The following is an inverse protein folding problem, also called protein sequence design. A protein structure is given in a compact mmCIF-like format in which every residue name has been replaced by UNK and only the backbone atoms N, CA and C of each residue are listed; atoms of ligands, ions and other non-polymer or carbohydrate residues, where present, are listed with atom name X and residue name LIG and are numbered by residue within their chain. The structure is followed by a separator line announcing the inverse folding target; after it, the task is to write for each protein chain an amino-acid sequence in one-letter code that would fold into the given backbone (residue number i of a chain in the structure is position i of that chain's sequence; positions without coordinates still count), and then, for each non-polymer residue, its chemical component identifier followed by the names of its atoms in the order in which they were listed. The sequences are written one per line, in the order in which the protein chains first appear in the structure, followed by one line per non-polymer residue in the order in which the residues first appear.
data_IF_047823187430
#
_entry.id   IF_047823187430
#
_cell.length_a   1.000
_cell.length_b   1.000
_cell.length_c   1.000
_cell.angle_alpha   90.00
_cell.angle_beta   90.00
_cell.angle_gamma   90.00
#
_symmetry.space_group_name_H-M   'P 1'
#
loop_
_entity.id
_entity.type
_entity.pdbx_description
1 polymer ?
#
# COMPACT_ATOMS: atom_id res chain seq x y z
N UNK A 1 -8.38 -3.74 -58.85
CA UNK A 1 -8.00 -5.25 -57.94
C UNK A 1 -6.13 -4.95 -58.28
N UNK A 2 -5.47 -4.11 -57.18
CA UNK A 2 -4.65 -4.94 -55.91
C UNK A 2 -3.49 -5.37 -56.84
N UNK A 3 -2.38 -5.19 -56.29
CA UNK A 3 -1.38 -4.51 -55.34
C UNK A 3 0.15 -4.00 -55.84
N UNK A 4 0.41 -3.59 -54.84
CA UNK A 4 2.40 -3.43 -54.79
C UNK A 4 3.63 -3.93 -55.50
N UNK A 5 3.90 -3.30 -56.27
CA UNK A 5 5.59 -3.68 -55.92
C UNK A 5 6.17 -2.50 -57.02
N UNK A 6 6.80 -0.95 -56.58
CA UNK A 6 7.43 -0.70 -57.30
C UNK A 6 8.97 -0.40 -56.37
N UNK A 7 9.20 -1.66 -56.25
CA UNK A 7 10.70 -1.66 -56.29
C UNK A 7 11.98 -0.82 -56.28
N UNK A 8 12.55 -0.45 -55.50
CA UNK A 8 13.84 0.76 -54.97
C UNK A 8 14.98 0.25 -55.73
N UNK A 9 14.32 0.48 -57.38
CA UNK A 9 16.09 0.58 -57.90
C UNK A 9 16.18 2.04 -58.09
N UNK A 10 17.68 2.79 -58.08
CA UNK A 10 17.92 4.03 -57.99
C UNK A 10 17.79 3.66 -59.42
N UNK A 11 17.78 5.26 -59.99
CA UNK A 11 17.95 5.42 -61.36
C UNK A 11 19.57 5.57 -62.13
N UNK A 12 19.70 4.29 -62.87
CA UNK A 12 20.47 4.48 -63.55
C UNK A 12 21.16 5.14 -64.56
N UNK A 13 21.26 6.11 -64.34
CA UNK A 13 21.31 7.86 -65.52
C UNK A 13 22.12 9.40 -64.38
N UNK A 14 23.04 9.46 -65.27
CA UNK A 14 23.92 10.81 -64.96
C UNK A 14 24.31 10.83 -63.41
N UNK A 15 26.00 10.29 -63.43
CA UNK A 15 26.31 11.05 -62.19
C UNK A 15 26.18 12.08 -63.03
N UNK A 16 25.50 13.33 -61.69
CA UNK A 16 25.38 14.53 -61.46
C UNK A 16 26.52 15.10 -60.15
N UNK A 17 27.31 15.37 -60.72
CA UNK A 17 28.74 16.03 -59.69
C UNK A 17 27.83 17.08 -58.84
N UNK A 18 26.81 17.78 -59.34
CA UNK A 18 26.16 18.59 -57.82
C UNK A 18 25.33 18.15 -57.25
N UNK A 19 24.92 16.72 -57.52
CA UNK A 19 24.08 16.05 -56.24
C UNK A 19 24.46 16.37 -55.40
N UNK A 20 25.96 15.86 -55.03
CA UNK A 20 26.38 16.44 -53.52
C UNK A 20 26.50 17.66 -53.09
N UNK A 21 26.38 18.88 -53.87
CA UNK A 21 26.55 20.54 -53.74
C UNK A 21 24.82 20.71 -53.09
N UNK A 22 23.87 19.79 -53.94
CA UNK A 22 22.45 20.75 -53.64
C UNK A 22 22.31 19.51 -51.69
N UNK A 23 22.21 18.78 -52.07
CA UNK A 23 22.42 18.11 -50.64
C UNK A 23 22.24 18.63 -49.51
N UNK A 24 21.31 19.24 -48.72
CA UNK A 24 20.50 19.32 -47.45
C UNK A 24 20.13 18.72 -46.66
N UNK A 25 20.88 18.13 -45.58
CA UNK A 25 20.71 17.36 -44.34
C UNK A 25 18.57 18.04 -44.44
N UNK A 26 18.10 17.24 -44.12
CA UNK A 26 16.94 18.19 -43.24
C UNK A 26 16.68 18.88 -42.01
N UNK A 27 17.13 19.90 -42.21
CA UNK A 27 17.25 20.76 -40.33
C UNK A 27 16.34 20.67 -39.89
N UNK A 28 16.34 19.79 -38.85
CA UNK A 28 15.37 19.64 -37.69
C UNK A 28 15.12 21.18 -37.14
N UNK A 29 14.67 22.20 -37.44
CA UNK A 29 14.70 23.54 -36.95
C UNK A 29 14.80 23.27 -35.45
N UNK A 30 16.50 24.43 -35.50
CA UNK A 30 16.74 24.37 -33.94
C UNK A 30 15.98 24.94 -32.97
N UNK A 31 15.41 24.66 -31.93
CA UNK A 31 14.79 24.89 -30.76
C UNK A 31 13.35 24.65 -30.23
N UNK A 32 12.81 24.73 -31.35
CA UNK A 32 11.16 23.91 -31.13
C UNK A 32 11.27 22.25 -30.06
N UNK A 33 12.29 21.29 -30.73
CA UNK A 33 11.96 20.29 -29.88
C UNK A 33 12.53 20.55 -28.06
N UNK A 34 13.63 21.02 -28.18
CA UNK A 34 14.05 21.28 -26.26
C UNK A 34 13.28 21.74 -25.81
N UNK A 35 12.51 22.62 -25.98
CA UNK A 35 11.33 23.32 -25.41
C UNK A 35 9.64 21.91 -25.11
N UNK A 36 9.90 21.51 -25.92
CA UNK A 36 8.48 20.59 -25.74
C UNK A 36 8.81 19.58 -24.72
N UNK A 37 10.48 18.91 -24.85
CA UNK A 37 11.25 17.57 -23.93
C UNK A 37 11.30 18.53 -22.24
N UNK A 38 11.42 19.66 -22.12
CA UNK A 38 11.48 20.89 -20.84
C UNK A 38 10.50 20.44 -20.69
N UNK A 39 8.94 20.66 -21.37
CA UNK A 39 7.58 21.12 -20.67
C UNK A 39 7.39 19.03 -20.48
N UNK A 40 7.72 18.73 -20.53
CA UNK A 40 7.09 17.17 -20.86
C UNK A 40 8.02 16.26 -19.97
N UNK A 41 9.46 17.26 -19.70
CA UNK A 41 9.95 16.66 -18.21
C UNK A 41 9.89 16.99 -17.14
N UNK A 42 9.20 18.35 -17.16
CA UNK A 42 8.51 18.98 -16.50
C UNK A 42 7.13 18.83 -15.69
N UNK A 43 6.79 17.91 -16.64
CA UNK A 43 5.24 17.59 -16.41
C UNK A 43 5.61 16.25 -15.71
N UNK A 44 6.40 15.63 -16.27
CA UNK A 44 6.52 13.95 -15.58
C UNK A 44 7.24 14.08 -14.14
N UNK A 45 7.98 15.37 -14.12
CA UNK A 45 8.66 15.20 -12.76
C UNK A 45 7.29 15.57 -11.89
N UNK A 46 6.44 16.47 -12.52
CA UNK A 46 5.37 17.19 -11.79
C UNK A 46 4.46 15.97 -11.08
N UNK A 47 4.07 15.16 -12.32
CA UNK A 47 3.08 13.85 -11.90
C UNK A 47 3.89 12.67 -11.39
N UNK A 48 5.32 12.71 -10.80
CA UNK A 48 5.50 11.93 -10.09
C UNK A 48 5.87 11.66 -8.43
N UNK A 49 6.31 13.57 -8.52
CA UNK A 49 5.44 14.25 -7.26
C UNK A 49 4.84 14.18 -6.68
N UNK A 50 3.62 14.45 -7.45
CA UNK A 50 1.92 14.35 -7.27
C UNK A 50 1.65 12.99 -6.73
N UNK A 51 1.99 11.83 -7.17
CA UNK A 51 1.95 10.14 -7.17
C UNK A 51 2.75 9.93 -5.98
N UNK A 52 3.93 10.68 -5.72
CA UNK A 52 4.61 10.12 -4.63
C UNK A 52 3.96 10.82 -3.09
N UNK A 53 3.43 12.58 -3.17
CA UNK A 53 2.57 12.73 -2.80
C UNK A 53 1.05 11.63 -1.68
N UNK A 54 0.69 11.43 -2.83
CA UNK A 54 -0.52 10.72 -2.88
C UNK A 54 -0.31 9.51 -1.67
N UNK A 55 1.20 8.66 -2.51
CA UNK A 55 1.79 7.55 -1.87
C UNK A 55 1.85 7.99 -0.51
N UNK A 56 2.42 8.74 0.15
CA UNK A 56 2.73 9.28 1.44
C UNK A 56 1.61 9.20 2.38
N UNK A 57 1.20 10.10 1.64
CA UNK A 57 -0.74 10.03 2.32
C UNK A 57 -1.09 9.12 2.46
N UNK A 58 -1.10 8.30 1.86
CA UNK A 58 -2.04 6.54 2.14
C UNK A 58 -1.19 5.59 2.70
N UNK A 59 -0.09 6.09 3.04
CA UNK A 59 0.81 5.09 3.29
C UNK A 59 1.67 5.46 4.72
N UNK A 60 1.15 4.69 5.92
CA UNK A 60 2.40 4.21 6.81
C UNK A 60 3.47 3.52 6.63
N UNK A 61 3.90 4.26 5.52
CA UNK A 61 5.61 3.70 4.83
C UNK A 61 6.81 3.84 5.73
N UNK A 62 6.03 4.99 6.75
CA UNK A 62 7.68 5.50 7.82
C UNK A 62 6.59 4.18 8.51
N UNK A 63 7.46 3.01 9.12
CA UNK A 63 7.16 2.31 10.68
C UNK A 63 8.22 2.75 11.58
N UNK A 64 8.59 4.25 11.35
CA UNK A 64 9.50 4.40 12.24
C UNK A 64 9.56 3.62 13.72
N UNK A 65 10.68 2.98 13.60
CA UNK A 65 10.52 1.97 15.32
C UNK A 65 10.03 3.26 16.25
N UNK A 66 8.70 3.60 16.90
CA UNK A 66 8.16 3.93 17.83
C UNK A 66 6.94 4.54 17.99
N UNK A 67 6.48 4.19 16.19
CA UNK A 67 4.79 4.21 16.39
C UNK A 67 3.52 3.84 17.21
N UNK A 68 2.69 3.95 18.03
CA UNK A 68 1.78 3.32 18.69
C UNK A 68 0.35 3.51 17.73
N UNK A 69 -0.36 2.91 18.10
CA UNK A 69 -1.40 2.45 17.16
C UNK A 69 -2.42 2.11 18.26
N UNK A 70 -3.83 2.38 18.27
CA UNK A 70 -5.10 1.39 18.77
C UNK A 70 -5.65 0.26 18.12
N UNK A 71 -5.89 -1.19 19.13
CA UNK A 71 -6.68 -2.26 18.75
C UNK A 71 -7.80 -2.00 19.48
N UNK A 72 -9.20 -2.18 18.21
CA UNK A 72 -10.35 -1.95 18.37
C UNK A 72 -11.19 -3.31 17.90
N UNK A 73 -11.94 -3.85 18.77
CA UNK A 73 -12.79 -5.30 18.69
C UNK A 73 -13.99 -5.57 19.42
N UNK A 74 -14.57 -6.69 18.76
CA UNK A 74 -15.57 -7.15 19.93
C UNK A 74 -15.70 -9.09 20.14
N UNK A 75 -15.79 -9.34 21.29
CA UNK A 75 -15.31 -10.48 21.61
C UNK A 75 -17.02 -11.17 21.83
N UNK A 76 -16.66 -11.84 20.60
CA UNK A 76 -18.22 -12.97 20.46
C UNK A 76 -18.43 -13.95 21.90
N UNK A 77 -19.62 -13.67 22.34
CA UNK A 77 -20.28 -14.12 23.15
C UNK A 77 -19.40 -15.68 23.72
N UNK A 78 -18.92 -16.09 25.35
CA UNK A 78 -19.18 -15.30 26.29
C UNK A 78 -18.25 -14.24 26.56
N UNK A 79 -18.92 -12.88 26.49
CA UNK A 79 -18.20 -11.51 26.62
C UNK A 79 -18.20 -11.27 27.65
N UNK A 80 -18.92 -11.20 29.03
CA UNK A 80 -18.42 -10.97 30.04
C UNK A 80 -17.62 -11.74 31.23
N UNK A 81 -16.37 -10.81 31.21
CA UNK A 81 -16.05 -11.27 32.48
C UNK A 81 -14.49 -12.06 31.29
N UNK A 82 -14.38 -11.52 30.21
CA UNK A 82 -13.38 -11.72 29.42
C UNK A 82 -12.71 -10.44 29.59
N UNK A 83 -11.24 -10.93 29.23
CA UNK A 83 -9.96 -9.72 29.25
C UNK A 83 -9.42 -9.31 28.06
N UNK A 84 -8.72 -8.68 28.02
CA UNK A 84 -7.62 -8.63 26.54
C UNK A 84 -6.29 -7.82 27.02
N UNK A 85 -5.41 -8.32 26.76
CA UNK A 85 -4.29 -8.02 26.72
C UNK A 85 -3.14 -8.18 25.75
N UNK A 86 -2.11 -7.57 25.58
CA UNK A 86 -1.12 -7.46 24.58
C UNK A 86 0.31 -8.29 25.22
N UNK A 87 0.89 -8.93 23.96
CA UNK A 87 2.28 -9.88 24.87
C UNK A 87 3.35 -8.93 25.33
N UNK A 88 3.18 -7.58 24.82
CA UNK A 88 3.90 -6.63 25.17
C UNK A 88 3.77 -5.54 26.42
N UNK A 89 2.54 -6.06 26.80
CA UNK A 89 2.06 -5.10 27.96
C UNK A 89 0.72 -6.01 28.45
N UNK A 90 1.40 -6.28 29.75
CA UNK A 90 0.21 -7.25 30.65
C UNK A 90 -0.93 -6.79 31.37
N UNK A 91 -1.03 -5.45 31.05
CA UNK A 91 -2.13 -4.72 31.76
C UNK A 91 -3.56 -5.09 30.96
N UNK A 92 -4.50 -5.87 32.10
CA UNK A 92 -5.62 -6.61 31.57
C UNK A 92 -6.89 -5.44 31.25
N UNK A 93 -7.44 -5.36 29.96
CA UNK A 93 -8.32 -4.33 29.73
C UNK A 93 -9.58 -5.10 29.56
N UNK A 94 -10.55 -5.04 30.52
CA UNK A 94 -11.69 -5.91 30.52
C UNK A 94 -12.61 -5.66 29.47
N UNK A 95 -13.15 -6.76 28.98
CA UNK A 95 -14.45 -5.98 27.92
C UNK A 95 -16.01 -5.77 28.30
N UNK A 96 -16.18 -4.77 27.32
CA UNK A 96 -17.66 -4.32 27.74
C UNK A 96 -18.43 -5.55 28.04
N UNK A 97 -19.76 -4.96 28.25
CA UNK A 97 -21.25 -6.15 28.64
C UNK A 97 -21.26 -6.53 27.33
N UNK A 98 -21.28 -5.49 26.05
CA UNK A 98 -21.51 -5.80 24.47
C UNK A 98 -20.81 -6.42 24.00
N UNK A 99 -19.36 -6.73 24.39
CA UNK A 99 -18.22 -7.21 24.20
C UNK A 99 -17.49 -6.45 23.38
N UNK A 100 -17.04 -5.38 23.70
CA UNK A 100 -16.27 -4.24 22.62
C UNK A 100 -15.04 -3.94 23.81
N UNK A 101 -14.00 -3.86 22.86
CA UNK A 101 -13.07 -3.66 23.84
C UNK A 101 -12.10 -2.25 22.66
N UNK A 102 -10.95 -1.63 23.90
CA UNK A 102 -10.24 -0.63 23.17
C UNK A 102 -8.38 -0.86 23.79
N UNK A 103 -7.61 -1.31 23.08
CA UNK A 103 -6.50 -1.69 23.68
C UNK A 103 -5.43 -0.32 22.93
N UNK A 104 -4.91 0.80 24.15
CA UNK A 104 -4.19 2.00 23.32
C UNK A 104 -3.08 1.61 22.94
N UNK A 105 -2.42 2.19 22.83
CA UNK A 105 -1.02 2.66 22.35
C UNK A 105 -0.01 1.55 22.66
N UNK A 106 -0.57 0.40 21.81
CA UNK A 106 -0.22 -0.33 21.05
C UNK A 106 1.45 -0.51 20.27
N UNK A 107 2.12 -0.88 20.48
CA UNK A 107 3.40 -0.63 19.54
C UNK A 107 3.20 -1.34 18.01
N UNK A 108 2.97 -0.32 17.28
CA UNK A 108 2.92 -0.71 15.81
C UNK A 108 4.04 -1.81 15.30
N UNK A 109 3.25 -2.42 14.46
CA UNK A 109 3.88 -3.76 13.69
C UNK A 109 3.14 -4.85 14.27
N UNK A 110 3.40 -6.23 13.66
CA UNK A 110 2.89 -7.27 14.27
C UNK A 110 2.85 -7.68 16.06
N UNK A 111 1.55 -7.95 16.07
CA UNK A 111 1.30 -7.84 17.88
C UNK A 111 0.17 -9.16 17.89
N UNK A 112 0.92 -9.65 19.32
CA UNK A 112 -0.36 -10.99 19.65
C UNK A 112 -1.48 -10.36 20.64
N UNK A 113 -2.56 -10.11 20.21
CA UNK A 113 -3.17 -9.83 20.89
C UNK A 113 -3.71 -11.27 21.88
N UNK A 114 -4.12 -11.37 22.84
CA UNK A 114 -4.53 -12.22 24.07
C UNK A 114 -5.93 -11.62 24.28
N UNK A 115 -6.93 -12.49 24.29
CA UNK A 115 -8.14 -12.64 25.02
C UNK A 115 -8.08 -13.74 26.17
N UNK A 116 -8.53 -13.86 27.09
CA UNK A 116 -8.51 -14.65 28.05
C UNK A 116 -10.17 -14.69 28.95
N UNK A 117 -10.83 -15.78 28.82
CA UNK A 117 -12.00 -15.88 29.21
C UNK A 117 -11.65 -17.62 29.81
N UNK A 118 -12.52 -17.31 31.27
CA UNK A 118 -12.25 -18.68 32.10
C UNK A 118 -11.00 -19.71 32.26
N UNK A 119 -10.11 -18.85 32.50
CA UNK A 119 -9.15 -19.67 32.60
C UNK A 119 -8.41 -20.44 31.03
N UNK A 120 -8.67 -20.10 30.29
CA UNK A 120 -8.59 -20.24 28.74
C UNK A 120 -7.88 -18.79 27.89
N UNK A 121 -6.67 -19.07 27.20
CA UNK A 121 -6.27 -17.78 26.60
C UNK A 121 -6.47 -17.58 25.07
N UNK A 122 -6.88 -17.18 24.09
CA UNK A 122 -6.69 -17.29 22.63
C UNK A 122 -6.12 -15.91 22.19
N UNK A 123 -5.14 -16.71 21.14
CA UNK A 123 -4.05 -16.05 20.55
C UNK A 123 -4.54 -15.42 19.08
N UNK A 124 -4.15 -13.52 19.00
CA UNK A 124 -4.91 -13.41 17.68
C UNK A 124 -3.91 -12.64 17.09
N UNK A 125 -2.92 -12.62 16.03
CA UNK A 125 -2.21 -12.19 15.57
C UNK A 125 -2.47 -10.88 15.15
N UNK A 126 -2.07 -9.63 15.26
CA UNK A 126 -2.53 -7.98 14.65
C UNK A 126 -1.86 -7.37 14.10
N UNK A 127 -1.94 -6.85 12.95
CA UNK A 127 -0.72 -6.05 12.49
C UNK A 127 -1.09 -4.33 13.15
N UNK A 128 -0.69 -3.80 13.82
CA UNK A 128 -1.18 -3.07 13.94
C UNK A 128 -0.17 -1.50 13.15
N UNK A 129 -1.16 -0.98 12.97
CA UNK A 129 -0.73 0.56 12.04
C UNK A 129 -0.02 1.45 13.43
N UNK A 130 1.06 2.24 12.38
CA UNK A 130 1.87 3.74 12.95
C UNK A 130 0.51 4.62 12.99
N UNK A 131 0.37 5.35 14.30
CA UNK A 131 -0.56 6.21 14.14
C UNK A 131 -2.13 6.43 13.64
N UNK A 132 -2.97 4.85 14.24
CA UNK A 132 -3.85 4.73 13.63
C UNK A 132 -5.12 3.42 14.93
N UNK A 133 -6.00 3.45 14.07
CA UNK A 133 -6.95 2.47 14.83
C UNK A 133 -6.84 0.93 13.89
N UNK A 134 -6.52 0.38 14.33
CA UNK A 134 -7.26 -1.59 13.98
C UNK A 134 -8.31 -1.78 14.71
N UNK A 135 -9.25 -2.09 13.42
CA UNK A 135 -10.25 -2.98 13.52
C UNK A 135 -10.19 -4.26 13.53
N UNK A 136 -9.90 -5.17 14.55
CA UNK A 136 -9.80 -7.02 14.55
C UNK A 136 -10.95 -7.93 14.15
N UNK A 137 -11.99 -6.90 14.32
CA UNK A 137 -13.43 -7.62 14.36
C UNK A 137 -14.08 -8.22 15.39
N UNK A 138 -14.56 -9.47 14.77
CA UNK A 138 -15.13 -10.08 16.02
C UNK A 138 -14.76 -11.18 16.38
N UNK A 139 -13.90 -11.57 17.17
CA UNK A 139 -12.95 -12.77 18.36
C UNK A 139 -14.61 -13.41 18.92
N UNK A 140 -14.23 -14.41 18.48
CA UNK A 140 -15.14 -15.75 19.01
C UNK A 140 -14.58 -17.05 19.86
N UNK A 141 -15.01 -16.72 20.96
CA UNK A 141 -14.16 -17.75 22.06
C UNK A 141 -15.44 -18.77 22.54
N UNK A 142 -14.89 -19.86 22.15
CA UNK A 142 -15.81 -21.21 22.50
C UNK A 142 -15.37 -21.60 23.69
N UNK A 143 -15.93 -21.44 24.50
CA UNK A 143 -15.30 -22.56 25.56
C UNK A 143 -15.67 -24.06 25.65
N UNK A 144 -14.18 -24.55 26.18
CA UNK A 144 -13.86 -25.97 25.88
C UNK A 144 -14.59 -26.97 27.12
N UNK A 145 -15.30 -26.59 27.99
CA UNK A 145 -16.07 -27.37 29.13
C UNK A 145 -17.35 -27.42 29.27
N UNK A 146 -17.73 -28.93 28.70
CA UNK A 146 -19.41 -28.98 29.54
C UNK A 146 -18.69 -28.29 30.65
N UNK A 147 -20.41 -28.31 31.35
CA UNK A 147 -20.79 -27.90 32.15
C UNK A 147 -20.93 -29.05 33.31
N UNK A 148 -20.17 -29.96 34.08
CA UNK A 148 -20.07 -30.74 34.91
C UNK A 148 -20.94 -29.72 36.45
N UNK A 149 -22.25 -30.76 35.74
CA UNK A 149 -23.21 -30.70 36.72
C UNK A 149 -22.77 -31.54 38.26
N UNK A 150 -22.85 -30.31 39.48
CA UNK A 150 -22.72 -31.19 41.02
C UNK A 150 -23.96 -30.67 41.02
#
# INVERSE_FOLDING_TARGET
MTDEQRSSQPPQGQFDPDYYVQWQPPVIPPGQGRRVVRIAIVFLSGVLVLIALIALWRSNLIALPGGRGDIVGRVAAPAEGAVVFTGTDFTEIPVAADGSFIVRGVPSGRQILYVAFAGTAWEVAVDVPNQGTVDVGVITVQPTAEPVQR
#
